data_IF_231195240240
#
_entry.id   IF_231195240240
#
_cell.length_a   1.000
_cell.length_b   1.000
_cell.length_c   1.000
_cell.angle_alpha   90.00
_cell.angle_beta   90.00
_cell.angle_gamma   90.00
#
_symmetry.space_group_name_H-M   'P 1'
#
loop_
_entity.id
_entity.type
_entity.pdbx_description
1 polymer ?
#
# COMPACT_ATOMS: atom_id res chain seq x y z
N UNK A 1 -9.51 -37.84 -15.62
CA UNK A 1 -9.06 -37.51 -14.46
C UNK A 1 -7.69 -38.33 -14.58
N UNK A 2 -7.39 -37.34 -14.25
CA UNK A 2 -5.45 -37.48 -14.51
C UNK A 2 -5.25 -37.74 -12.72
N UNK A 3 -4.54 -38.42 -12.28
CA UNK A 3 -3.85 -39.08 -10.79
C UNK A 3 -3.65 -37.45 -10.52
N UNK A 4 -3.19 -37.21 -8.83
CA UNK A 4 -3.26 -36.10 -7.96
C UNK A 4 -1.10 -36.09 -8.58
N UNK A 5 -0.54 -34.85 -8.79
CA UNK A 5 0.92 -34.60 -7.98
C UNK A 5 1.25 -34.62 -7.02
N UNK A 6 2.46 -34.78 -6.61
CA UNK A 6 2.64 -34.98 -5.25
C UNK A 6 3.08 -33.36 -5.02
N UNK A 7 3.02 -32.86 -3.82
CA UNK A 7 3.16 -31.24 -3.39
C UNK A 7 4.73 -30.64 -3.37
N UNK A 8 5.11 -30.11 -4.26
CA UNK A 8 6.54 -30.00 -3.53
C UNK A 8 5.90 -28.01 -3.55
N UNK A 9 7.00 -27.97 -2.06
CA UNK A 9 6.75 -26.31 -1.57
C UNK A 9 8.57 -26.27 -1.83
N UNK A 10 8.59 -24.97 -2.34
CA UNK A 10 9.72 -24.07 -2.31
C UNK A 10 9.48 -23.05 -1.93
N UNK A 11 10.83 -22.49 -1.48
CA UNK A 11 10.96 -21.29 -0.25
C UNK A 11 12.04 -20.15 -1.61
N UNK A 12 11.12 -18.94 -2.36
CA UNK A 12 11.82 -18.32 -2.77
C UNK A 12 12.18 -16.76 -1.84
N UNK A 13 13.45 -16.24 -2.66
CA UNK A 13 13.73 -14.93 -2.06
C UNK A 13 14.17 -14.22 -3.13
N UNK A 14 13.40 -13.00 -2.64
CA UNK A 14 13.38 -12.28 -3.97
C UNK A 14 14.65 -11.33 -3.94
N UNK A 15 14.87 -10.45 -4.70
CA UNK A 15 16.40 -9.14 -4.07
C UNK A 15 16.50 -8.29 -5.47
N UNK A 16 15.78 -7.12 -4.94
CA UNK A 16 16.35 -6.20 -6.15
C UNK A 16 14.67 -5.22 -5.31
N UNK A 17 15.43 -3.64 -6.16
CA UNK A 17 14.28 -2.82 -5.45
C UNK A 17 12.92 -2.56 -6.59
N UNK A 18 11.99 -3.55 -6.04
CA UNK A 18 10.74 -3.63 -6.99
C UNK A 18 10.17 -2.14 -7.01
N UNK A 19 9.34 -2.03 -8.53
CA UNK A 19 8.76 -0.67 -9.06
C UNK A 19 7.62 -1.48 -10.24
N UNK A 20 6.53 -0.43 -9.87
CA UNK A 20 5.54 -0.27 -10.71
C UNK A 20 5.75 0.19 -12.58
N UNK A 21 6.44 0.43 -12.33
CA UNK A 21 7.09 1.38 -14.14
C UNK A 21 8.00 0.38 -14.51
N UNK A 22 7.90 -1.44 -14.44
CA UNK A 22 9.21 -2.16 -14.51
C UNK A 22 9.23 -1.92 -15.95
N UNK A 23 9.61 -2.08 -17.22
CA UNK A 23 9.57 -2.28 -19.04
C UNK A 23 9.58 -3.73 -19.30
N UNK A 24 9.67 -4.85 -18.43
CA UNK A 24 9.00 -6.43 -18.24
C UNK A 24 7.65 -6.16 -18.28
N UNK A 25 7.29 -5.52 -17.30
CA UNK A 25 5.45 -5.59 -16.76
C UNK A 25 5.21 -4.23 -17.27
N UNK A 26 4.99 -3.86 -18.76
CA UNK A 26 4.29 -2.54 -19.05
C UNK A 26 2.50 -2.05 -18.68
N UNK A 27 2.01 -3.07 -18.50
CA UNK A 27 0.60 -3.33 -17.78
C UNK A 27 0.65 -2.81 -16.59
N UNK A 28 1.29 -3.79 -15.41
CA UNK A 28 1.20 -3.14 -14.31
C UNK A 28 2.01 -1.85 -13.56
N UNK A 29 1.14 -0.61 -14.30
CA UNK A 29 1.64 0.67 -13.47
C UNK A 29 1.07 0.95 -11.59
N UNK A 30 2.20 2.24 -11.27
CA UNK A 30 1.52 2.01 -10.38
C UNK A 30 -0.13 3.06 -10.39
N UNK A 31 -0.46 3.50 -11.11
CA UNK A 31 -2.26 3.78 -11.71
C UNK A 31 -2.99 2.56 -11.49
N UNK A 32 -2.48 1.65 -12.36
CA UNK A 32 -3.19 0.44 -12.04
C UNK A 32 -3.28 -0.71 -11.25
N UNK A 33 -2.32 -0.89 -10.37
CA UNK A 33 -2.09 -0.87 -9.20
C UNK A 33 -3.15 -0.61 -8.08
N UNK A 34 -3.03 0.92 -8.26
CA UNK A 34 -4.41 1.55 -7.03
C UNK A 34 -5.60 1.44 -7.74
N UNK A 35 -5.91 1.48 -9.01
CA UNK A 35 -7.49 1.28 -9.91
C UNK A 35 -7.59 -0.15 -9.18
N UNK A 36 -7.14 -1.24 -9.69
CA UNK A 36 -6.88 -2.44 -8.54
C UNK A 36 -6.90 -2.56 -7.40
N UNK A 37 -6.42 -2.21 -6.61
CA UNK A 37 -6.84 -1.95 -5.51
C UNK A 37 -7.64 -1.43 -4.71
N UNK A 38 -8.63 -0.39 -5.13
CA UNK A 38 -9.59 0.28 -5.03
C UNK A 38 -10.68 -1.11 -5.54
N UNK A 39 -10.65 -1.16 -6.48
CA UNK A 39 -11.59 -2.33 -7.17
C UNK A 39 -11.52 -3.44 -6.54
N UNK A 40 -10.35 -4.40 -5.73
CA UNK A 40 -10.65 -5.47 -5.01
C UNK A 40 -11.54 -4.59 -3.50
N UNK A 41 -11.56 -3.64 -2.96
CA UNK A 41 -11.59 -2.86 -1.63
C UNK A 41 -13.15 -2.94 -1.85
N UNK A 42 -13.47 -2.33 -2.87
CA UNK A 42 -14.75 -1.89 -3.36
C UNK A 42 -15.95 -3.22 -3.30
N UNK A 43 -14.99 -4.55 -3.90
CA UNK A 43 -15.67 -5.92 -4.21
C UNK A 43 -15.87 -6.65 -2.53
N UNK A 44 -15.56 -5.99 -1.73
CA UNK A 44 -15.68 -6.59 -0.42
C UNK A 44 -17.29 -6.80 0.04
N UNK A 45 -17.73 -7.38 0.82
CA UNK A 45 -19.06 -7.51 1.64
C UNK A 45 -18.88 -6.62 2.44
N UNK A 46 -19.91 -5.78 2.74
CA UNK A 46 -20.09 -4.54 3.62
C UNK A 46 -20.18 -4.88 4.92
N UNK A 47 -20.53 -6.75 5.71
CA UNK A 47 -20.09 -7.09 6.57
C UNK A 47 -18.63 -7.87 6.68
N UNK A 48 -17.51 -7.30 6.08
CA UNK A 48 -16.32 -7.92 6.04
C UNK A 48 -15.25 -6.58 6.27
N UNK A 49 -14.35 -6.38 7.53
CA UNK A 49 -13.53 -5.14 7.58
C UNK A 49 -12.02 -5.66 7.60
N UNK A 50 -11.47 -4.39 6.89
CA UNK A 50 -10.22 -5.43 6.70
C UNK A 50 -9.51 -4.65 7.79
N UNK A 51 -8.50 -5.34 8.39
CA UNK A 51 -8.01 -5.13 9.30
C UNK A 51 -6.36 -3.63 8.90
N UNK A 52 -6.60 -2.60 9.78
CA UNK A 52 -5.74 -1.72 9.40
C UNK A 52 -4.11 -2.05 9.68
N UNK A 53 -3.21 -2.13 8.77
CA UNK A 53 -2.01 -2.62 8.96
C UNK A 53 -1.75 -3.95 8.82
N UNK A 54 -2.64 -4.92 8.71
CA UNK A 54 -2.54 -5.57 8.09
C UNK A 54 -2.19 -6.41 6.53
N UNK A 55 -0.72 -6.95 6.40
CA UNK A 55 -0.14 -7.56 5.28
C UNK A 55 0.04 -8.80 5.97
N UNK A 56 -0.14 -9.82 5.43
CA UNK A 56 0.40 -10.75 5.66
C UNK A 56 2.00 -11.16 5.10
N UNK A 57 2.36 -10.55 4.18
CA UNK A 57 3.70 -9.95 3.51
C UNK A 57 4.02 -9.58 4.60
N UNK A 58 5.54 -8.99 5.17
CA UNK A 58 5.83 -8.04 6.00
C UNK A 58 6.04 -6.35 5.25
N UNK A 59 5.33 -5.68 5.68
CA UNK A 59 5.36 -3.84 5.56
C UNK A 59 4.55 -3.64 4.04
N UNK A 60 3.62 -3.93 4.26
CA UNK A 60 2.55 -3.33 3.12
C UNK A 60 1.34 -3.15 3.40
N UNK A 61 0.58 -2.11 2.81
CA UNK A 61 -0.84 -1.49 3.49
C UNK A 61 -1.60 -2.70 2.67
N UNK A 62 -2.51 -2.94 3.53
CA UNK A 62 -3.73 -4.34 2.90
C UNK A 62 -4.19 -3.45 1.92
N UNK A 63 -4.16 -4.97 1.09
CA UNK A 63 -4.90 -4.87 -0.13
C UNK A 63 -4.33 -4.53 -0.97
N UNK A 64 -3.10 -3.75 -0.93
CA UNK A 64 -2.32 -2.71 -2.14
C UNK A 64 -1.39 -3.78 -2.59
N UNK A 65 -2.05 -3.79 -4.22
CA UNK A 65 -1.19 -4.50 -4.93
C UNK A 65 0.27 -4.40 -5.47
N UNK A 66 1.21 -5.40 -5.22
CA UNK A 66 2.84 -4.82 -4.80
C UNK A 66 3.35 -4.91 -6.79
N UNK A 67 4.48 -4.40 -6.74
CA UNK A 67 5.12 -4.60 -7.88
C UNK A 67 5.49 -5.70 -8.40
N UNK A 68 5.59 -6.20 -9.39
CA UNK A 68 6.08 -7.87 -10.22
C UNK A 68 7.26 -7.60 -9.78
N UNK A 69 7.61 -8.76 -8.94
CA UNK A 69 8.47 -8.96 -7.83
C UNK A 69 9.80 -9.78 -9.54
N UNK A 70 11.29 -9.25 -9.10
CA UNK A 70 11.78 -9.92 -10.03
C UNK A 70 12.52 -11.39 -9.78
N UNK A 71 11.56 -12.40 -10.16
CA UNK A 71 11.43 -13.39 -10.06
C UNK A 71 12.32 -14.51 -11.16
N UNK A 72 12.96 -15.77 -10.99
CA UNK A 72 13.76 -15.98 -12.18
C UNK A 72 12.46 -16.74 -13.02
N UNK A 73 12.67 -17.23 -14.21
CA UNK A 73 11.40 -17.58 -15.06
C UNK A 73 10.46 -19.02 -14.48
N UNK A 74 10.79 -19.34 -13.61
CA UNK A 74 10.34 -20.78 -13.44
C UNK A 74 9.01 -20.21 -12.72
N UNK A 75 8.58 -18.70 -12.01
CA UNK A 75 7.20 -18.72 -11.67
C UNK A 75 6.52 -17.87 -12.95
N UNK A 76 5.38 -18.03 -12.66
CA UNK A 76 4.37 -16.90 -13.22
C UNK A 76 4.21 -15.79 -12.97
N UNK A 77 4.73 -14.66 -13.26
CA UNK A 77 5.35 -13.46 -12.73
C UNK A 77 3.85 -12.72 -12.65
N UNK A 78 3.70 -11.86 -11.52
CA UNK A 78 2.59 -11.10 -11.82
C UNK A 78 2.38 -10.26 -9.95
N UNK A 79 1.29 -9.20 -10.03
CA UNK A 79 1.19 -8.86 -8.64
C UNK A 79 0.85 -9.56 -7.68
N UNK A 80 0.56 -8.77 -6.48
CA UNK A 80 -0.30 -9.74 -5.63
C UNK A 80 -0.88 -8.15 -4.37
N UNK A 81 -1.91 -8.69 -3.81
CA UNK A 81 -2.29 -7.74 -2.87
C UNK A 81 -2.69 -8.46 -1.68
N UNK A 82 -3.04 -8.43 -0.42
CA UNK A 82 -3.22 -9.28 1.06
C UNK A 82 -3.73 -8.34 1.98
N UNK A 83 -4.32 -9.05 2.52
CA UNK A 83 -4.79 -8.58 3.92
C UNK A 83 -5.56 -9.57 4.96
N UNK A 84 -5.75 -9.16 6.33
CA UNK A 84 -6.70 -9.95 7.18
C UNK A 84 -7.76 -8.86 7.14
N UNK A 85 -8.77 -10.25 6.72
CA UNK A 85 -10.17 -9.56 7.01
C UNK A 85 -10.70 -10.30 8.52
N UNK A 86 -11.96 -9.45 9.09
CA UNK A 86 -12.90 -9.64 10.40
C UNK A 86 -14.24 -9.87 9.12
N UNK A 87 -14.99 -11.19 9.72
CA UNK A 87 -16.07 -11.32 9.52
C UNK A 87 -17.06 -11.98 10.95
N UNK A 88 -18.11 -10.81 11.42
CA UNK A 88 -18.56 -11.58 12.65
C UNK A 88 -17.32 -11.72 13.92
N UNK A 89 -17.14 -10.86 14.12
CA UNK A 89 -15.38 -11.10 15.16
C UNK A 89 -14.71 -12.28 14.71
N UNK A 90 -14.36 -12.70 13.98
CA UNK A 90 -13.75 -13.84 13.29
C UNK A 90 -12.50 -13.73 12.25
N UNK A 91 -11.07 -13.29 12.52
CA UNK A 91 -10.05 -12.67 11.61
C UNK A 91 -10.07 -14.00 10.47
N UNK A 92 -9.80 -13.94 9.37
CA UNK A 92 -8.90 -14.79 8.02
C UNK A 92 -8.29 -14.04 7.16
N UNK A 93 -7.85 -14.57 5.90
CA UNK A 93 -7.30 -14.03 5.09
C UNK A 93 -8.19 -13.60 4.05
N UNK A 94 -7.54 -12.41 3.14
CA UNK A 94 -7.61 -12.72 1.37
C UNK A 94 -6.40 -12.42 0.93
N UNK A 95 -5.95 -13.10 -0.15
CA UNK A 95 -5.26 -12.79 -1.21
C UNK A 95 -5.49 -13.41 -2.25
N UNK A 96 -5.40 -11.89 -3.52
CA UNK A 96 -5.96 -11.89 -4.72
C UNK A 96 -4.33 -11.35 -5.32
N UNK A 97 -4.15 -12.53 -6.23
CA UNK A 97 -2.98 -12.24 -7.54
C UNK A 97 -3.88 -12.26 -8.28
N UNK A 98 -2.94 -11.52 -9.39
CA UNK A 98 -2.88 -11.27 -11.02
C UNK A 98 -1.43 -11.37 -11.50
N UNK A 99 -1.71 -12.53 -12.30
CA UNK A 99 -0.49 -13.43 -13.00
C UNK A 99 -0.73 -12.65 -14.83
N UNK A 100 0.29 -12.87 -15.77
CA UNK A 100 -0.31 -12.77 -17.52
C UNK A 100 0.18 -14.68 -17.54
N UNK A 101 -0.38 -15.29 -17.96
CA UNK A 101 0.44 -16.03 -18.39
C UNK A 101 -0.73 -16.68 -19.86
N UNK A 102 0.46 -17.06 -20.82
CA UNK A 102 -0.02 -17.65 -22.10
C UNK A 102 -1.15 -18.69 -22.50
N UNK A 103 -0.22 -19.60 -21.37
CA UNK A 103 -1.33 -20.82 -21.10
C UNK A 103 -2.87 -21.10 -20.42
N UNK A 104 -3.57 -21.40 -20.74
CA UNK A 104 -4.93 -21.58 -20.51
C UNK A 104 -5.60 -22.39 -19.43
N UNK A 105 -6.43 -22.54 -19.10
CA UNK A 105 -6.64 -23.65 -17.94
C UNK A 105 -6.18 -24.81 -18.06
N UNK A 106 -5.61 -25.57 -16.86
CA UNK A 106 -4.92 -26.67 -16.85
C UNK A 106 -6.24 -27.68 -17.43
N UNK A 107 -6.06 -29.21 -17.22
CA UNK A 107 -7.05 -29.78 -17.48
C UNK A 107 -7.98 -30.21 -16.15
N UNK A 108 -8.90 -30.61 -16.41
CA UNK A 108 -9.51 -31.01 -14.52
C UNK A 108 -9.22 -32.11 -14.25
N UNK A 109 -8.13 -31.95 -13.00
CA UNK A 109 -7.12 -32.76 -12.36
C UNK A 109 -7.93 -33.05 -11.17
N UNK A 110 -7.97 -34.11 -10.55
CA UNK A 110 -8.70 -34.10 -9.03
C UNK A 110 -7.79 -33.68 -8.06
N UNK A 111 -8.47 -33.02 -7.03
CA UNK A 111 -7.84 -32.63 -6.18
C UNK A 111 -7.42 -30.54 -6.53
N UNK A 112 -7.33 -30.20 -8.03
CA UNK A 112 -6.83 -29.07 -7.73
C UNK A 112 -7.87 -28.44 -8.30
N UNK A 113 -9.33 -28.18 -8.81
CA UNK A 113 -10.24 -27.79 -9.06
C UNK A 113 -12.18 -28.56 -9.06
N UNK A 114 -12.67 -28.20 -7.71
CA UNK A 114 -13.98 -28.78 -7.49
C UNK A 114 -15.39 -28.10 -8.67
N UNK A 115 -15.36 -27.26 -10.03
CA UNK A 115 -15.92 -26.72 -10.52
C UNK A 115 -15.28 -26.03 -11.69
N UNK A 116 -15.47 -25.77 -12.87
CA UNK A 116 -15.18 -25.22 -13.90
C UNK A 116 -16.77 -25.07 -14.63
N UNK A 117 -16.75 -23.28 -14.89
CA UNK A 117 -17.57 -22.66 -15.59
C UNK A 117 -16.74 -21.76 -16.73
N UNK A 118 -17.05 -21.61 -17.66
CA UNK A 118 -16.72 -20.66 -18.78
C UNK A 118 -17.97 -20.11 -19.47
N UNK A 119 -18.05 -18.32 -19.27
CA UNK A 119 -18.73 -17.41 -19.72
C UNK A 119 -19.06 -17.22 -20.98
N UNK A 120 -20.41 -16.19 -20.76
CA UNK A 120 -20.28 -16.10 -22.73
C UNK A 120 -18.95 -15.42 -23.36
N UNK A 121 -18.30 -14.41 -22.67
CA UNK A 121 -17.09 -13.63 -23.63
C UNK A 121 -16.02 -14.78 -23.71
N UNK A 122 -16.33 -15.95 -23.37
CA UNK A 122 -15.10 -17.05 -23.15
C UNK A 122 -14.05 -16.85 -22.23
N UNK A 123 -14.39 -16.22 -21.04
CA UNK A 123 -13.45 -16.17 -19.50
C UNK A 123 -13.92 -17.45 -18.98
N UNK A 124 -12.88 -18.34 -18.33
CA UNK A 124 -13.20 -19.29 -18.02
C UNK A 124 -12.81 -19.45 -16.19
N UNK A 125 -13.94 -19.44 -15.59
CA UNK A 125 -13.45 -19.74 -13.91
C UNK A 125 -13.46 -20.77 -13.29
N UNK A 126 -12.25 -21.27 -12.67
CA UNK A 126 -12.39 -22.55 -11.90
C UNK A 126 -12.74 -22.44 -10.27
N UNK A 127 -13.45 -22.94 -9.71
CA UNK A 127 -13.17 -23.02 -7.79
C UNK A 127 -13.33 -23.71 -7.74
N UNK A 128 -12.28 -23.99 -6.14
CA UNK A 128 -11.83 -24.98 -5.21
C UNK A 128 -12.17 -24.76 -3.69
N UNK A 129 -12.74 -25.20 -3.02
CA UNK A 129 -12.93 -25.52 -1.67
C UNK A 129 -12.05 -26.50 -0.92
N UNK A 130 -11.07 -25.82 0.02
CA UNK A 130 -9.84 -27.10 0.20
C UNK A 130 -9.51 -26.74 1.48
N UNK A 131 -8.54 -27.53 2.05
CA UNK A 131 -7.75 -27.50 3.13
C UNK A 131 -6.48 -28.37 3.16
N UNK A 132 -5.43 -27.89 4.07
CA UNK A 132 -4.44 -27.99 4.18
C UNK A 132 -3.97 -28.42 5.42
N UNK A 133 -3.20 -29.18 5.95
CA UNK A 133 -2.88 -29.64 7.39
C UNK A 133 -0.97 -29.42 7.66
N UNK A 134 -0.56 -28.34 8.12
CA UNK A 134 0.66 -28.39 8.53
C UNK A 134 0.95 -28.31 10.08
N UNK A 135 1.98 -29.43 10.60
CA UNK A 135 2.21 -29.35 11.66
C UNK A 135 0.97 -29.27 12.74
N UNK A 136 -0.37 -30.63 12.28
CA UNK A 136 -1.35 -30.69 13.17
C UNK A 136 -2.35 -29.65 12.91
N UNK A 137 -1.64 -28.48 12.32
CA UNK A 137 -2.91 -27.38 12.54
C UNK A 137 -3.56 -27.30 10.70
N UNK A 138 -4.93 -27.40 10.94
CA UNK A 138 -5.73 -27.34 9.50
C UNK A 138 -6.43 -26.25 9.02
N UNK A 139 -5.72 -25.81 8.04
CA UNK A 139 -6.64 -24.44 7.36
C UNK A 139 -7.45 -24.68 6.22
N UNK A 140 -8.39 -23.68 6.04
CA UNK A 140 -9.56 -23.92 5.11
C UNK A 140 -9.02 -23.01 4.44
N UNK A 141 -9.46 -23.20 2.91
CA UNK A 141 -9.53 -21.90 2.06
C UNK A 141 -10.29 -22.24 1.04
N UNK A 142 -10.81 -21.14 0.60
CA UNK A 142 -12.08 -20.94 -0.86
C UNK A 142 -10.61 -20.51 -1.88
N UNK A 143 -11.18 -20.62 -3.02
CA UNK A 143 -10.45 -20.34 -4.16
C UNK A 143 -11.16 -20.11 -5.19
N UNK A 144 -11.16 -19.08 -5.90
CA UNK A 144 -11.48 -18.73 -7.76
C UNK A 144 -10.25 -18.30 -8.41
N UNK A 145 -10.02 -18.91 -9.10
CA UNK A 145 -9.21 -18.58 -10.41
C UNK A 145 -9.85 -18.11 -11.62
N UNK A 146 -9.87 -17.12 -12.18
CA UNK A 146 -10.40 -16.24 -13.60
C UNK A 146 -9.34 -16.55 -14.69
N UNK A 147 -9.71 -16.70 -16.12
CA UNK A 147 -8.99 -16.85 -17.15
C UNK A 147 -9.66 -15.98 -18.14
N UNK A 148 -9.25 -15.25 -18.07
CA UNK A 148 -9.30 -14.09 -19.14
C UNK A 148 -9.02 -14.32 -20.78
N UNK A 149 -9.37 -13.29 -21.32
CA UNK A 149 -8.97 -13.54 -23.14
C UNK A 149 -7.71 -12.97 -23.47
N UNK A 150 -7.57 -12.07 -22.98
CA UNK A 150 -6.54 -11.21 -22.82
C UNK A 150 -4.78 -11.66 -22.18
N UNK A 151 -5.26 -13.25 -21.38
CA UNK A 151 -4.63 -13.88 -20.71
C UNK A 151 -4.01 -13.14 -19.59
N UNK A 152 -5.08 -12.31 -18.88
CA UNK A 152 -4.99 -12.25 -17.43
C UNK A 152 -5.21 -13.23 -16.92
N UNK A 153 -4.68 -13.71 -15.41
CA UNK A 153 -5.05 -14.45 -14.61
C UNK A 153 -5.61 -14.08 -13.39
N UNK A 154 -6.35 -13.98 -12.78
CA UNK A 154 -6.97 -13.51 -11.51
C UNK A 154 -7.42 -14.79 -10.53
N UNK A 155 -6.48 -14.96 -9.65
CA UNK A 155 -6.65 -15.70 -8.29
C UNK A 155 -7.00 -15.24 -6.73
N UNK A 156 -7.96 -15.10 -6.81
CA UNK A 156 -8.99 -14.69 -5.49
C UNK A 156 -8.84 -15.97 -4.59
N UNK A 157 -8.57 -15.55 -3.06
CA UNK A 157 -8.20 -16.85 -1.95
C UNK A 157 -8.57 -16.43 -0.75
N UNK A 158 -9.17 -16.94 -0.02
CA UNK A 158 -9.60 -16.83 1.09
C UNK A 158 -9.68 -18.17 2.34
N UNK A 159 -8.76 -17.29 3.14
CA UNK A 159 -8.36 -18.65 4.70
C UNK A 159 -8.82 -17.91 5.86
N UNK A 160 -9.09 -19.39 6.47
CA UNK A 160 -9.24 -19.06 7.89
C UNK A 160 -8.15 -18.61 8.75
N UNK A 161 -7.04 -18.67 8.35
CA UNK A 161 -5.85 -18.05 8.73
C UNK A 161 -5.32 -16.84 9.20
N UNK A 162 -5.42 -16.47 9.94
CA UNK A 162 -5.07 -15.21 10.93
C UNK A 162 -4.18 -14.35 10.78
N UNK A 163 -3.62 -13.13 11.02
CA UNK A 163 -2.43 -12.63 10.97
C UNK A 163 -0.53 -13.17 11.34
N UNK A 164 -1.23 -14.09 12.62
CA UNK A 164 0.00 -14.91 13.42
C UNK A 164 -0.26 -16.58 12.30
N UNK A 165 -0.69 -16.70 10.99
CA UNK A 165 -0.66 -17.87 10.25
C UNK A 165 -1.91 -18.92 11.52
N UNK A 166 -2.68 -18.77 12.53
CA UNK A 166 -3.10 -20.06 13.48
C UNK A 166 -4.88 -19.96 12.03
N UNK A 167 -4.88 -21.03 12.13
CA UNK A 167 -6.44 -21.35 11.73
C UNK A 167 -7.54 -20.80 13.02
N UNK A 168 -8.22 -20.18 12.34
CA UNK A 168 -9.84 -19.47 13.10
C UNK A 168 -11.10 -20.26 12.84
N UNK A 169 -10.44 -21.09 12.43
CA UNK A 169 -12.24 -22.21 11.91
C UNK A 169 -12.92 -22.00 11.28
N UNK A 170 -12.94 -19.82 10.72
CA UNK A 170 -13.68 -19.97 9.95
C UNK A 170 -13.40 -18.43 8.26
N UNK A 171 -13.79 -19.30 7.16
CA UNK A 171 -13.06 -18.58 5.88
C UNK A 171 -14.04 -17.42 6.12
N UNK A 172 -13.40 -16.36 5.72
CA UNK A 172 -14.12 -14.92 5.97
C UNK A 172 -14.92 -14.60 4.68
N UNK A 173 -14.66 -15.21 3.72
CA UNK A 173 -15.22 -15.36 1.97
C UNK A 173 -15.87 -16.37 1.71
N UNK A 174 -17.10 -16.47 1.04
CA UNK A 174 -17.56 -17.35 0.34
C UNK A 174 -16.88 -17.21 -0.61
N UNK A 175 -16.74 -18.67 -1.66
CA UNK A 175 -16.31 -18.53 -3.18
C UNK A 175 -17.27 -17.60 -4.12
N UNK A 176 -18.92 -17.05 -3.85
CA UNK A 176 -19.12 -16.27 -4.49
C UNK A 176 -18.83 -14.99 -4.38
N UNK A 177 -18.90 -14.77 -3.37
CA UNK A 177 -17.87 -13.25 -3.02
C UNK A 177 -16.28 -13.10 -3.79
N UNK A 178 -15.49 -14.32 -3.68
CA UNK A 178 -14.55 -14.41 -4.41
C UNK A 178 -14.68 -14.04 -5.47
N UNK A 179 -15.56 -14.78 -6.27
CA UNK A 179 -16.35 -14.39 -7.84
C UNK A 179 -16.28 -13.42 -8.59
N UNK A 180 -16.88 -12.34 -7.01
CA UNK A 180 -17.41 -10.90 -7.27
C UNK A 180 -15.90 -10.14 -7.32
N UNK A 181 -14.67 -10.44 -6.42
CA UNK A 181 -13.43 -10.25 -6.81
C UNK A 181 -12.50 -10.42 -7.79
N UNK A 182 -12.27 -11.60 -8.01
CA UNK A 182 -11.97 -12.37 -9.29
C UNK A 182 -12.54 -11.92 -10.94
N UNK A 183 -13.79 -11.25 -11.13
CA UNK A 183 -14.15 -11.11 -12.25
C UNK A 183 -14.30 -9.06 -12.32
N UNK A 184 -13.93 -8.82 -11.45
CA UNK A 184 -13.70 -7.07 -11.47
C UNK A 184 -12.34 -7.02 -12.65
N UNK A 185 -13.42 -6.46 -14.03
CA UNK A 185 -12.45 -5.35 -14.86
C UNK A 185 -11.38 -5.03 -14.82
N UNK A 186 -11.08 -4.61 -13.73
CA UNK A 186 -10.10 -3.11 -12.94
C UNK A 186 -8.94 -4.55 -12.88
N UNK A 187 -9.09 -5.92 -12.93
CA UNK A 187 -7.66 -6.77 -12.64
C UNK A 187 -7.05 -7.53 -13.63
N UNK A 188 -7.96 -6.34 -15.18
CA UNK A 188 -7.12 -7.55 -16.16
C UNK A 188 -6.36 -6.93 -16.84
N UNK A 189 -5.08 -7.06 -17.15
CA UNK A 189 -4.00 -6.75 -17.66
C UNK A 189 -4.27 -5.61 -19.03
N UNK A 190 -5.19 -6.07 -19.85
CA UNK A 190 -5.48 -5.19 -21.17
C UNK A 190 -6.86 -4.01 -20.65
N UNK A 191 -7.13 -3.85 -18.96
CA UNK A 191 -8.42 -3.12 -18.86
C UNK A 191 -7.83 -1.59 -18.70
N UNK A 192 -7.66 -0.26 -19.02
CA UNK A 192 -7.40 0.84 -19.12
C UNK A 192 -7.85 1.52 -17.83
N UNK A 193 -7.07 2.11 -17.35
CA UNK A 193 -6.80 3.08 -16.00
C UNK A 193 -7.93 3.88 -16.02
N UNK A 194 -8.48 4.08 -15.01
CA UNK A 194 -9.80 4.90 -15.73
C UNK A 194 -9.10 6.40 -15.32
N UNK A 195 -9.47 7.27 -15.89
CA UNK A 195 -9.38 9.27 -15.73
C UNK A 195 -9.25 9.09 -14.74
N UNK A 196 -8.52 9.75 -14.00
CA UNK A 196 -8.28 10.35 -12.41
C UNK A 196 -8.09 9.39 -11.66
N UNK A 197 -8.02 8.12 -11.70
CA UNK A 197 -6.89 7.45 -10.97
C UNK A 197 -5.69 8.07 -10.08
N UNK A 198 -5.17 8.50 -9.31
CA UNK A 198 -4.02 8.57 -8.76
C UNK A 198 -2.81 7.88 -8.68
N UNK A 199 -1.81 7.52 -8.60
CA UNK A 199 -0.65 6.38 -8.48
C UNK A 199 -1.04 6.20 -6.91
N UNK A 200 -0.28 4.90 -6.87
CA UNK A 200 -0.47 4.83 -5.36
C UNK A 200 0.32 5.15 -4.44
N UNK A 201 -0.18 5.32 -3.39
CA UNK A 201 0.82 6.49 -1.89
C UNK A 201 1.73 5.82 -1.80
N UNK A 202 3.11 6.64 -2.11
CA UNK A 202 4.47 6.77 -1.97
C UNK A 202 4.59 6.07 -0.18
N UNK A 203 5.30 5.21 0.03
CA UNK A 203 5.64 4.56 1.52
C UNK A 203 5.75 5.87 1.96
N UNK A 204 5.50 6.20 3.27
CA UNK A 204 5.81 7.12 4.61
C UNK A 204 6.09 6.31 5.49
N UNK A 205 7.16 6.25 6.42
CA UNK A 205 7.31 5.02 7.44
C UNK A 205 7.11 6.53 8.46
N UNK A 206 5.85 5.90 9.40
CA UNK A 206 5.55 6.65 10.70
C UNK A 206 5.64 5.43 11.66
N UNK A 207 7.09 5.58 11.73
CA UNK A 207 7.54 5.11 13.24
C UNK A 207 7.16 5.21 14.17
N UNK A 208 5.54 5.64 14.50
CA UNK A 208 4.98 6.26 15.49
C UNK A 208 3.39 5.47 16.18
N UNK A 209 4.76 4.12 16.92
CA UNK A 209 4.07 3.48 17.74
C UNK A 209 3.01 4.05 19.07
N UNK A 210 1.75 3.90 19.19
CA UNK A 210 0.86 4.64 20.06
C UNK A 210 -0.61 5.74 19.58
N UNK A 211 -1.04 5.86 20.89
CA UNK A 211 -2.44 6.03 20.44
C UNK A 211 -1.81 8.35 20.47
N UNK A 212 -2.15 8.78 19.50
CA UNK A 212 -1.84 10.50 19.81
C UNK A 212 -3.01 11.08 18.85
N UNK A 213 -3.17 12.19 18.68
CA UNK A 213 -4.36 12.78 17.99
C UNK A 213 -4.67 12.61 16.81
N UNK A 214 -3.68 12.25 16.34
CA UNK A 214 -3.89 11.77 14.42
C UNK A 214 -5.32 11.19 14.48
N UNK A 215 -6.94 11.49 14.29
CA UNK A 215 -7.31 10.92 13.97
C UNK A 215 -7.68 11.32 12.28
N UNK A 216 -8.81 10.52 11.64
CA UNK A 216 -9.49 10.33 10.55
C UNK A 216 -9.56 11.86 9.99
N UNK A 217 -10.58 12.95 10.87
CA UNK A 217 -10.74 14.23 10.98
C UNK A 217 -9.74 15.14 10.82
N UNK A 218 -9.01 15.00 12.06
CA UNK A 218 -7.49 15.52 11.82
C UNK A 218 -7.01 15.07 10.54
N UNK A 219 -6.38 14.16 10.34
CA UNK A 219 -5.77 13.94 8.62
C UNK A 219 -6.62 14.61 7.73
N UNK A 220 -7.72 14.40 8.00
CA UNK A 220 -8.81 15.47 6.69
C UNK A 220 -8.39 16.73 6.59
N UNK A 221 -8.52 17.46 7.71
CA UNK A 221 -8.32 19.08 8.34
C UNK A 221 -6.59 18.98 7.37
N UNK A 222 -6.07 18.82 7.81
CA UNK A 222 -4.23 18.52 7.35
C UNK A 222 -4.40 18.80 5.95
N UNK A 223 -5.11 17.42 5.28
CA UNK A 223 -4.92 17.60 4.08
C UNK A 223 -5.24 18.72 3.53
N UNK A 224 -6.80 19.08 3.69
CA UNK A 224 -7.12 20.32 3.26
C UNK A 224 -6.62 21.38 3.51
N UNK A 225 -5.34 21.96 4.67
CA UNK A 225 -4.53 23.03 4.78
C UNK A 225 -3.54 22.82 3.89
N UNK A 226 -2.64 21.66 3.52
CA UNK A 226 -1.93 21.70 2.76
C UNK A 226 -1.99 21.75 0.85
N UNK A 227 -3.10 21.28 0.75
CA UNK A 227 -3.82 21.48 -0.77
C UNK A 227 -4.28 22.74 -0.87
N UNK A 228 -5.23 23.43 0.14
CA UNK A 228 -5.28 25.26 0.03
C UNK A 228 -3.62 26.24 0.04
N UNK A 229 -2.86 25.61 0.99
CA UNK A 229 -1.70 26.23 1.14
C UNK A 229 -0.58 25.97 -0.45
N UNK A 230 -0.85 24.92 -0.94
CA UNK A 230 -0.16 24.55 -2.23
C UNK A 230 -0.55 25.33 -3.43
N UNK A 231 -1.82 25.21 -3.45
CA UNK A 231 -3.19 25.85 -4.57
C UNK A 231 -2.05 27.55 -4.50
N UNK A 232 -2.54 28.31 -3.29
CA UNK A 232 -2.21 29.69 -3.23
C UNK A 232 -0.81 30.01 -3.32
N UNK A 233 0.24 29.23 -2.99
CA UNK A 233 1.50 29.21 -3.50
C UNK A 233 1.89 29.23 -4.71
N UNK A 234 1.04 28.75 -5.91
CA UNK A 234 1.00 28.74 -7.33
C UNK A 234 2.24 28.32 -7.50
N UNK A 235 3.14 26.97 -7.05
CA UNK A 235 4.03 26.75 -7.28
C UNK A 235 4.28 26.03 -8.61
N UNK A 236 5.45 26.68 -9.58
CA UNK A 236 5.40 25.83 -10.71
C UNK A 236 6.28 24.34 -10.73
N UNK A 237 5.72 23.69 -9.51
CA UNK A 237 5.65 22.11 -10.11
C UNK A 237 4.46 21.21 -9.81
N UNK A 238 4.43 20.31 -10.71
CA UNK A 238 3.32 19.39 -10.79
C UNK A 238 3.68 18.28 -9.66
N UNK A 239 2.45 18.27 -8.70
CA UNK A 239 2.60 16.95 -8.07
C UNK A 239 1.76 15.78 -9.03
N UNK A 240 2.39 14.62 -8.50
CA UNK A 240 1.53 13.59 -9.17
C UNK A 240 0.27 13.11 -7.92
N UNK A 241 -0.16 13.83 -7.21
CA UNK A 241 -1.14 13.77 -6.14
C UNK A 241 -1.28 15.15 -5.61
N UNK A 242 -2.43 15.40 -4.90
CA UNK A 242 -2.27 16.62 -3.77
C UNK A 242 -1.85 16.22 -2.68
N UNK A 243 -1.17 17.59 -2.39
CA UNK A 243 0.12 18.12 -1.16
C UNK A 243 -0.42 17.52 -0.02
N UNK A 244 -1.65 17.64 0.26
CA UNK A 244 -2.72 17.05 1.46
C UNK A 244 -2.87 15.66 0.82
N UNK A 245 -1.89 14.59 0.41
CA UNK A 245 -2.02 13.11 0.83
C UNK A 245 -1.75 11.81 2.25
N UNK A 246 -1.93 13.03 2.91
CA UNK A 246 -1.42 12.19 4.53
C UNK A 246 -2.18 11.47 5.18
N UNK A 247 -1.86 10.09 5.46
CA UNK A 247 -2.48 9.11 5.97
C UNK A 247 -1.36 9.32 7.61
N UNK A 248 -2.13 8.09 8.81
CA UNK A 248 -1.97 7.64 9.77
C UNK A 248 -1.09 6.21 9.25
N UNK A 249 -0.61 5.81 10.48
CA UNK A 249 0.25 4.56 10.58
C UNK A 249 -0.86 3.96 10.58
N UNK A 250 -1.30 2.90 10.17
CA UNK A 250 -1.73 1.77 10.65
C UNK A 250 -1.46 1.20 12.09
N UNK A 251 -0.51 1.64 12.56
CA UNK A 251 -0.06 0.61 14.12
C UNK A 251 -0.59 1.82 14.91
N UNK A 252 -0.98 2.92 14.69
CA UNK A 252 -1.01 3.96 15.26
C UNK A 252 -2.00 5.39 14.98
N UNK A 253 -1.75 6.31 15.95
CA UNK A 253 -2.80 7.65 15.75
C UNK A 253 -1.71 8.86 16.37
N UNK A 254 -0.55 8.31 16.53
CA UNK A 254 0.55 9.60 17.35
C UNK A 254 1.18 9.97 16.02
N UNK A 255 1.18 9.71 14.85
CA UNK A 255 1.47 10.25 13.85
C UNK A 255 0.86 10.41 12.36
N UNK A 256 1.23 11.09 11.40
CA UNK A 256 0.88 11.32 9.83
C UNK A 256 1.89 11.22 9.14
N UNK A 257 1.83 10.89 7.80
CA UNK A 257 2.43 11.16 6.82
C UNK A 257 2.22 11.40 5.13
N UNK A 258 2.92 11.80 4.43
CA UNK A 258 2.26 12.01 3.20
C UNK A 258 3.84 11.70 2.23
N UNK A 259 3.52 11.19 1.30
CA UNK A 259 5.11 11.39 0.40
C UNK A 259 3.85 11.77 -1.40
N UNK A 260 4.96 12.64 -1.75
CA UNK A 260 4.03 13.28 -3.19
C UNK A 260 5.32 13.10 -4.53
N UNK A 261 5.12 13.18 -5.76
CA UNK A 261 6.22 13.20 -6.56
C UNK A 261 6.12 14.61 -6.94
N UNK A 262 6.92 15.45 -6.80
CA UNK A 262 7.58 17.26 -6.99
C UNK A 262 8.50 16.80 -8.34
N UNK A 263 8.00 17.62 -9.30
CA UNK A 263 8.57 17.10 -10.79
C UNK A 263 9.68 15.95 -10.94
N UNK A 264 10.91 15.70 -10.33
CA UNK A 264 11.97 14.74 -10.45
C UNK A 264 12.01 14.53 -9.07
N UNK A 265 11.53 14.68 -7.89
CA UNK A 265 12.02 14.75 -6.80
C UNK A 265 10.56 14.20 -5.69
N UNK A 266 11.09 13.45 -4.74
CA UNK A 266 9.71 13.65 -3.53
C UNK A 266 10.27 14.18 -2.44
N UNK A 267 9.14 14.52 -2.27
CA UNK A 267 8.48 15.48 -1.04
C UNK A 267 7.79 14.68 0.39
N UNK A 268 8.33 14.57 1.13
CA UNK A 268 8.01 13.90 2.68
C UNK A 268 7.42 14.93 3.34
N UNK A 269 6.17 14.80 3.94
CA UNK A 269 6.03 15.49 5.20
C UNK A 269 5.56 14.86 6.15
N UNK A 270 6.35 14.54 7.60
CA UNK A 270 5.77 13.34 8.30
C UNK A 270 5.35 14.62 9.58
N UNK A 271 4.34 14.17 10.35
CA UNK A 271 4.00 15.29 11.84
C UNK A 271 3.52 13.54 12.35
N UNK A 272 4.35 14.34 13.44
CA UNK A 272 4.53 13.19 14.74
C UNK A 272 3.81 14.10 16.46
N UNK A 273 3.18 13.48 17.64
CA UNK A 273 3.54 13.72 18.65
C UNK A 273 4.32 13.53 18.76
N UNK A 274 4.97 14.37 19.41
CA UNK A 274 6.50 13.89 20.10
C UNK A 274 6.32 13.88 21.64
N UNK A 275 6.96 13.69 22.59
CA UNK A 275 7.74 13.73 23.77
C UNK A 275 8.66 14.30 23.65
N UNK A 276 9.13 15.54 22.98
CA UNK A 276 10.51 15.51 22.61
C UNK A 276 10.90 16.90 23.34
N UNK A 277 11.85 16.66 24.25
CA UNK A 277 12.20 17.37 25.25
C UNK A 277 13.67 18.50 24.13
N UNK A 278 13.30 19.77 24.98
CA UNK A 278 14.30 20.55 23.79
C UNK A 278 15.68 20.24 23.70
N UNK A 279 16.30 20.00 22.97
CA UNK A 279 17.92 19.91 22.67
C UNK A 279 18.68 20.85 23.44
N UNK A 280 19.48 20.66 24.30
CA UNK A 280 20.77 21.66 25.36
C UNK A 280 21.67 21.87 24.06
N UNK A 281 21.44 22.44 22.94
CA UNK A 281 22.22 23.11 21.91
C UNK A 281 21.25 23.82 21.13
N UNK A 282 20.82 25.29 21.86
CA UNK A 282 19.97 25.90 20.72
C UNK A 282 20.31 27.06 20.11
N UNK A 283 21.57 26.84 19.39
CA UNK A 283 22.72 28.06 18.61
C UNK A 283 22.51 27.22 17.52
N UNK A 284 21.50 26.56 16.79
CA UNK A 284 20.99 25.90 15.52
C UNK A 284 19.60 26.28 14.95
N UNK A 285 19.46 26.45 15.93
CA UNK A 285 17.19 26.79 16.17
C UNK A 285 17.02 28.04 15.91
N UNK A 286 16.04 28.24 14.98
CA UNK A 286 15.29 29.72 14.92
C UNK A 286 14.00 29.58 15.25
N UNK A 287 14.01 30.28 16.70
CA UNK A 287 12.79 30.14 17.75
C UNK A 287 11.58 31.55 16.53
N UNK A 288 10.51 30.87 16.67
CA UNK A 288 9.27 31.64 15.86
C UNK A 288 8.60 32.24 17.25
N UNK A 289 7.73 33.54 16.67
CA UNK A 289 7.30 34.48 17.51
C UNK A 289 5.80 33.43 18.88
N UNK A 290 5.85 32.23 18.22
CA UNK A 290 4.54 31.56 18.62
C UNK A 290 5.38 30.72 20.03
N UNK A 291 6.81 30.71 19.98
CA UNK A 291 7.51 29.69 20.75
C UNK A 291 7.98 28.14 19.64
N UNK A 292 7.64 28.36 18.60
CA UNK A 292 7.96 27.26 17.78
C UNK A 292 9.38 27.54 17.15
N UNK A 293 10.09 25.97 17.20
CA UNK A 293 11.82 26.24 16.61
C UNK A 293 11.60 25.27 15.44
N UNK A 294 12.27 26.10 14.14
CA UNK A 294 12.79 25.58 13.27
C UNK A 294 14.38 25.05 13.64
N UNK A 295 14.81 23.81 13.43
CA UNK A 295 15.92 22.96 13.21
C UNK A 295 16.95 22.53 12.33
N UNK A 296 18.25 22.38 12.11
CA UNK A 296 18.78 21.71 11.59
C UNK A 296 19.83 20.78 11.31
N UNK A 297 19.11 20.02 12.82
CA UNK A 297 19.98 19.25 13.59
C UNK A 297 18.67 17.36 13.68
N UNK A 298 18.51 17.34 12.43
CA UNK A 298 18.42 15.57 12.46
C UNK A 298 19.45 14.83 12.82
N UNK A 299 19.89 14.78 13.77
CA UNK A 299 21.13 13.68 13.93
C UNK A 299 21.30 12.55 13.77
N UNK A 300 22.00 11.85 12.37
CA UNK A 300 21.63 10.58 11.71
C UNK A 300 20.74 10.67 10.37
N UNK A 301 20.36 11.71 10.46
CA UNK A 301 19.71 11.99 8.26
C UNK A 301 21.14 11.92 7.58
N UNK A 302 20.83 11.08 6.49
CA UNK A 302 21.09 10.87 5.40
C UNK A 302 20.83 12.63 4.56
N UNK A 303 22.48 13.17 4.17
CA UNK A 303 22.14 14.24 3.38
C UNK A 303 21.63 14.12 1.92
N UNK A 304 21.85 12.36 1.83
CA UNK A 304 21.97 12.18 -0.22
C UNK A 304 21.28 10.90 0.15
N UNK A 305 20.05 10.48 -0.87
CA UNK A 305 19.38 9.35 -1.05
C UNK A 305 20.43 8.13 -1.27
N UNK A 306 20.05 6.52 -0.91
CA UNK A 306 20.93 5.87 -2.01
C UNK A 306 21.08 5.89 -3.12
N UNK A 307 20.77 6.47 -3.95
CA UNK A 307 20.86 6.99 -5.49
C UNK A 307 21.60 7.79 -6.02
N UNK A 308 22.50 8.88 -4.62
CA UNK A 308 22.98 10.00 -4.42
C UNK A 308 22.54 11.46 -5.05
N UNK A 309 21.17 10.93 -4.39
CA UNK A 309 19.88 12.65 -4.63
C UNK A 309 20.58 13.41 -3.45
N UNK A 310 20.60 14.69 -3.39
CA UNK A 310 20.75 15.04 -2.24
C UNK A 310 19.25 15.85 -1.52
N UNK A 311 19.67 15.44 -0.17
CA UNK A 311 18.33 15.44 0.79
C UNK A 311 18.54 17.19 1.01
N UNK A 312 17.51 17.43 0.92
CA UNK A 312 17.02 18.85 1.79
C UNK A 312 15.97 18.88 3.03
N UNK A 313 15.93 19.30 4.33
CA UNK A 313 15.10 18.67 5.34
C UNK A 313 14.81 20.40 6.31
N UNK A 314 13.74 20.11 6.98
CA UNK A 314 13.44 21.17 7.77
C UNK A 314 12.77 20.68 8.70
N UNK A 315 13.04 20.75 9.86
CA UNK A 315 12.12 20.29 11.17
C UNK A 315 11.88 21.12 11.75
N UNK A 316 10.46 21.11 11.93
CA UNK A 316 9.29 22.74 12.68
C UNK A 316 9.26 21.60 14.09
N UNK A 317 9.30 22.18 15.59
CA UNK A 317 8.74 21.34 16.66
C UNK A 317 7.79 22.95 17.44
N UNK A 318 6.62 22.39 17.47
CA UNK A 318 5.88 23.44 18.38
C UNK A 318 5.81 23.25 19.90
N UNK A 319 5.59 24.16 20.88
CA UNK A 319 5.76 24.15 22.30
C UNK A 319 4.68 23.04 22.38
N UNK A 320 3.34 22.46 22.29
CA UNK A 320 2.71 21.47 22.06
C UNK A 320 3.41 20.08 22.20
N UNK A 321 4.85 19.72 21.49
CA UNK A 321 5.52 18.73 21.49
C UNK A 321 5.25 17.95 20.33
N UNK A 322 4.14 18.79 19.33
CA UNK A 322 3.90 18.16 17.88
C UNK A 322 5.49 18.77 17.25
N UNK A 323 5.57 17.81 16.53
CA UNK A 323 7.12 17.94 15.51
C UNK A 323 6.54 17.90 14.01
N UNK A 324 6.87 18.47 12.95
CA UNK A 324 6.90 18.61 11.84
C UNK A 324 8.00 18.39 11.00
N UNK A 325 8.51 16.93 10.03
CA UNK A 325 9.99 17.27 9.15
C UNK A 325 8.65 17.23 8.30
N UNK A 326 9.79 18.27 7.12
CA UNK A 326 9.42 18.07 5.77
C UNK A 326 11.09 17.68 4.90
N UNK A 327 10.46 17.22 3.63
CA UNK A 327 11.75 16.47 2.84
C UNK A 327 11.44 16.52 1.78
N UNK A 328 12.57 17.42 0.65
CA UNK A 328 12.44 16.55 -0.58
C UNK A 328 13.83 16.59 -1.13
N UNK A 329 14.15 15.23 -1.33
CA UNK A 329 14.92 14.27 -2.43
C UNK A 329 14.91 15.18 -3.72
N UNK A 330 15.78 15.48 -4.41
CA UNK A 330 15.97 16.02 -5.55
C UNK A 330 17.59 16.49 -6.24
N UNK A 331 17.56 16.26 -7.34
CA UNK A 331 18.92 16.93 -7.98
C UNK A 331 18.66 18.22 -8.08
N UNK A 332 17.52 18.38 -8.60
CA UNK A 332 17.42 19.85 -9.48
C UNK A 332 15.46 20.05 -9.15
N UNK A 333 16.03 20.96 -7.92
CA UNK A 333 14.31 21.55 -7.32
C UNK A 333 14.21 22.84 -7.50
N UNK A 334 12.79 22.89 -7.70
CA UNK A 334 12.26 24.59 -7.41
C UNK A 334 12.01 24.83 -6.30
N UNK A 335 11.51 23.48 -5.49
CA UNK A 335 11.43 23.59 -3.80
C UNK A 335 12.93 23.47 -2.99
N UNK A 336 12.29 24.93 -2.28
CA UNK A 336 13.96 25.54 -1.41
C UNK A 336 13.67 25.41 -0.29
N UNK A 337 14.53 25.42 0.40
CA UNK A 337 14.31 25.37 1.98
C UNK A 337 13.33 26.72 2.52
N UNK A 338 13.16 27.94 1.88
CA UNK A 338 11.79 28.57 2.55
C UNK A 338 10.86 28.23 2.01
N UNK A 339 10.23 27.48 0.96
CA UNK A 339 9.12 26.60 0.47
C UNK A 339 8.93 25.59 1.64
N UNK A 340 9.98 25.05 1.81
CA UNK A 340 10.10 23.54 2.73
C UNK A 340 9.55 24.29 4.53
N UNK A 341 9.92 25.14 4.54
CA UNK A 341 9.79 26.01 6.02
C UNK A 341 7.97 26.69 6.27
N UNK A 342 7.54 27.29 4.40
CA UNK A 342 6.21 27.26 4.68
C UNK A 342 5.29 25.94 4.81
N UNK A 343 5.59 24.79 4.05
CA UNK A 343 4.75 23.85 4.48
C UNK A 343 4.39 22.94 5.64
N UNK A 344 5.91 23.16 6.09
CA UNK A 344 5.98 22.84 8.18
C UNK A 344 5.62 23.96 8.75
N UNK A 345 4.90 25.20 8.41
CA UNK A 345 4.13 26.27 9.20
C UNK A 345 2.34 25.85 8.44
N UNK A 346 2.41 25.47 7.21
CA UNK A 346 0.89 25.13 6.91
C UNK A 346 0.58 24.19 7.42
N UNK A 347 1.19 22.73 8.10
CA UNK A 347 0.91 21.87 8.48
C UNK A 347 1.00 22.22 10.10
N UNK A 348 1.83 23.07 10.96
CA UNK A 348 1.58 23.41 12.22
C UNK A 348 0.29 23.70 12.62
N UNK A 349 0.01 24.61 11.82
CA UNK A 349 -1.62 25.90 12.08
C UNK A 349 -2.61 25.00 11.71
N UNK A 350 -2.43 23.54 11.80
CA UNK A 350 -3.98 22.90 11.31
C UNK A 350 -3.72 21.74 12.23
N UNK A 351 -2.61 21.53 13.35
CA UNK A 351 -2.59 20.61 14.27
C UNK A 351 -2.70 21.66 15.59
N UNK A 352 -3.44 22.27 16.02
CA UNK A 352 -4.33 22.65 17.22
C UNK A 352 -5.35 22.51 17.71
#
# INVERSE_FOLDING_TARGET
MEPPEEEQFYGVLTTGQEDYDNPGYPWLTSRKANAMSIAVREALPPQVEVVAGSSLRSGGDPLVFQPVASADAAYDPGTSADSVLVRNGVEGSLTVNVTRVADGPKPCQAGWLDARETLPDGTVVDTRDTWDEFDGDRSQSNIVRMYARDGSVVVASSSDRNADYESTGSVPLSIEELRTIALRPELLSSTPVPDGILPLPISCDTNSEGTGQFSSRTVERLNASLDDFWQAAEIPVELDRPLGSMRTAPSGSAGACGAVKAGDGTLLIRVIDANYEPSEDPWRAVTLPDGSHFRDDNPGSSTMTLDGDPIEEVTLVKPSGTRVDVQIASRATSIDRPLLQAIALAVAGSVD
#
